data_IF_813991326770
#
_entry.id   IF_813991326770
#
_cell.length_a   1.000
_cell.length_b   1.000
_cell.length_c   1.000
_cell.angle_alpha   90.00
_cell.angle_beta   90.00
_cell.angle_gamma   90.00
#
_symmetry.space_group_name_H-M   'P 1'
#
loop_
_entity.id
_entity.type
_entity.pdbx_description
1 polymer ?
#
# COMPACT_ATOMS: atom_id res chain seq x y z
N UNK A 1 -14.59 -9.50 -2.22
CA UNK A 1 -13.68 -9.44 -1.34
C UNK A 1 -13.60 -8.16 -1.21
N UNK A 2 -13.43 -6.96 -2.53
CA UNK A 2 -13.37 -6.08 -2.84
C UNK A 2 -13.71 -4.79 -1.86
N UNK A 3 -14.87 -4.76 -1.34
CA UNK A 3 -15.35 -3.85 -0.76
C UNK A 3 -14.76 -4.41 1.08
N UNK A 4 -14.27 -5.98 1.45
CA UNK A 4 -13.64 -6.09 2.80
C UNK A 4 -12.34 -4.84 2.46
N UNK A 5 -11.96 -5.25 1.87
CA UNK A 5 -10.49 -4.92 1.52
C UNK A 5 -10.35 -2.66 1.64
N UNK A 6 -12.21 -2.42 0.79
CA UNK A 6 -12.12 -1.51 0.78
C UNK A 6 -12.65 -0.49 2.25
N UNK A 7 -13.17 -1.27 2.79
CA UNK A 7 -13.53 -0.68 4.76
C UNK A 7 -12.38 -0.92 5.65
N UNK A 8 -11.34 -1.61 5.15
CA UNK A 8 -10.19 -1.91 5.52
C UNK A 8 -9.19 -0.98 5.70
N UNK A 9 -9.32 -0.23 4.14
CA UNK A 9 -8.40 1.31 4.03
C UNK A 9 -9.42 2.81 4.52
N UNK A 10 -10.62 2.60 4.91
CA UNK A 10 -11.54 3.36 4.59
C UNK A 10 -12.74 3.55 4.58
N UNK A 11 -14.36 3.85 5.53
CA UNK A 11 -15.61 3.56 5.22
C UNK A 11 -15.58 4.63 4.20
N UNK A 12 -15.51 5.96 4.08
CA UNK A 12 -15.32 6.74 2.82
C UNK A 12 -14.96 6.04 1.37
N UNK A 13 -14.27 5.34 1.30
CA UNK A 13 -13.89 4.56 0.56
C UNK A 13 -15.11 3.56 0.01
N UNK A 14 -15.72 2.78 0.80
CA UNK A 14 -16.52 1.69 0.53
C UNK A 14 -17.59 2.64 0.22
N UNK A 15 -18.13 3.34 0.73
CA UNK A 15 -19.34 4.65 0.44
C UNK A 15 -19.17 5.09 -0.69
N UNK A 16 -17.79 5.19 -1.11
CA UNK A 16 -17.72 6.28 -2.13
C UNK A 16 -17.93 8.22 -2.06
N UNK A 17 -17.85 8.16 -0.72
CA UNK A 17 -17.66 9.62 -0.51
C UNK A 17 -17.05 10.44 -1.58
N UNK A 18 -17.03 11.59 -1.78
CA UNK A 18 -16.41 12.53 -2.58
C UNK A 18 -15.12 13.27 -1.78
N UNK A 19 -15.09 12.90 -0.49
CA UNK A 19 -14.05 13.13 0.31
C UNK A 19 -13.74 12.83 1.86
N UNK A 20 -13.05 12.28 2.80
CA UNK A 20 -12.59 12.20 3.59
C UNK A 20 -13.49 12.83 4.72
N UNK A 21 -14.50 12.22 5.76
CA UNK A 21 -15.17 12.95 6.48
C UNK A 21 -14.97 13.15 7.75
N UNK A 22 -14.41 11.75 7.95
CA UNK A 22 -13.92 11.29 9.44
C UNK A 22 -12.84 10.80 9.35
N UNK A 23 -11.47 11.40 9.50
CA UNK A 23 -9.97 10.69 9.04
C UNK A 23 -9.75 9.49 10.05
N UNK A 24 -10.32 9.78 11.59
CA UNK A 24 -10.31 8.76 12.52
C UNK A 24 -11.19 7.24 12.80
N UNK A 25 -12.11 7.44 11.82
CA UNK A 25 -12.68 6.12 11.33
C UNK A 25 -11.85 5.50 10.36
N UNK A 26 -10.80 5.35 10.14
CA UNK A 26 -9.34 4.30 9.80
C UNK A 26 -8.39 4.52 10.42
N UNK A 27 -7.62 3.14 11.03
CA UNK A 27 -6.40 2.74 11.98
C UNK A 27 -5.78 3.02 10.94
N UNK A 28 -5.74 3.09 9.67
CA UNK A 28 -4.78 2.95 8.68
C UNK A 28 -4.67 4.24 8.51
N UNK A 29 -5.53 4.82 8.20
CA UNK A 29 -5.08 6.44 7.86
C UNK A 29 -4.42 7.11 8.94
N UNK A 30 -4.92 7.23 10.30
CA UNK A 30 -4.31 7.54 11.28
C UNK A 30 -2.65 6.87 11.31
N UNK A 31 -2.17 5.67 11.21
CA UNK A 31 -1.66 5.19 11.06
C UNK A 31 0.22 5.92 10.01
N UNK A 32 -0.67 5.50 8.83
CA UNK A 32 0.07 6.28 7.74
C UNK A 32 0.26 8.03 8.06
N UNK A 33 -0.71 8.62 8.16
CA UNK A 33 -0.20 10.33 8.88
C UNK A 33 0.68 10.74 10.00
N UNK A 34 0.93 9.44 11.10
CA UNK A 34 1.99 9.88 11.73
C UNK A 34 3.12 9.43 11.39
N UNK A 35 3.23 8.00 10.83
CA UNK A 35 4.23 7.79 9.93
C UNK A 35 5.29 8.41 8.89
N UNK A 36 3.95 9.22 8.05
CA UNK A 36 4.48 10.19 7.31
C UNK A 36 4.75 11.63 7.95
N UNK A 37 4.45 12.06 9.05
CA UNK A 37 4.62 13.26 9.66
C UNK A 37 6.19 12.81 10.08
N UNK A 38 6.60 12.02 10.84
CA UNK A 38 7.90 11.61 11.21
C UNK A 38 9.36 11.47 9.60
N UNK A 39 8.46 11.11 8.61
CA UNK A 39 9.16 10.87 7.31
C UNK A 39 9.49 12.29 6.89
N UNK A 40 8.72 12.89 6.69
CA UNK A 40 8.31 14.49 6.23
C UNK A 40 9.55 15.38 7.38
N UNK A 41 9.21 15.45 8.42
CA UNK A 41 10.34 16.16 9.58
C UNK A 41 12.24 15.67 9.49
N UNK A 42 11.60 14.36 9.29
CA UNK A 42 13.57 14.06 8.94
C UNK A 42 13.91 14.25 7.47
N UNK A 43 12.86 14.71 6.73
CA UNK A 43 13.32 15.40 4.75
C UNK A 43 13.59 14.51 3.98
N UNK A 44 12.71 13.36 4.18
CA UNK A 44 12.79 11.90 3.72
C UNK A 44 11.96 11.57 2.96
N UNK A 45 11.36 10.74 2.20
CA UNK A 45 10.57 10.98 0.54
C UNK A 45 9.64 9.86 1.04
N UNK A 46 8.42 9.23 0.13
CA UNK A 46 7.79 8.33 0.50
C UNK A 46 6.94 7.93 -0.26
N UNK A 47 6.61 6.39 -1.01
CA UNK A 47 5.86 6.25 -2.10
C UNK A 47 4.58 5.38 -1.43
N UNK A 48 3.69 5.93 -1.97
CA UNK A 48 2.35 5.43 -1.10
C UNK A 48 1.34 4.65 -2.30
N UNK A 49 1.56 3.05 -2.21
CA UNK A 49 0.95 2.39 -3.14
C UNK A 49 -0.19 2.41 -2.48
N UNK A 50 -1.70 2.16 -3.03
CA UNK A 50 -2.36 1.45 -3.17
C UNK A 50 -3.43 0.75 -4.57
N UNK A 51 -3.93 0.11 -4.73
CA UNK A 51 -4.54 -1.21 -5.39
C UNK A 51 -5.79 -0.07 -6.26
N UNK A 52 -6.36 1.07 -5.05
CA UNK A 52 -7.30 1.69 -5.35
C UNK A 52 -7.64 2.65 -6.39
N UNK A 53 -7.29 3.06 -7.55
CA UNK A 53 -7.27 4.53 -7.97
C UNK A 53 -8.23 5.51 -7.10
N UNK A 54 -9.44 4.94 -6.45
CA UNK A 54 -10.09 5.78 -5.76
C UNK A 54 -9.89 6.25 -4.45
N UNK A 55 -9.21 5.15 -3.95
CA UNK A 55 -8.42 5.35 -2.21
C UNK A 55 -7.53 6.28 -2.82
N UNK A 56 -6.70 6.84 -3.82
CA UNK A 56 -5.65 7.64 -3.64
C UNK A 56 -6.64 9.50 -4.12
N UNK A 57 -7.23 8.96 -5.21
CA UNK A 57 -8.44 10.51 -5.15
C UNK A 57 -8.83 11.16 -3.77
N UNK A 58 -9.13 9.95 -2.77
CA UNK A 58 -9.20 10.34 -1.60
C UNK A 58 -8.09 11.50 -0.52
N UNK A 59 -7.34 10.17 -0.68
CA UNK A 59 -5.96 10.62 0.09
C UNK A 59 -5.15 11.25 0.10
N UNK A 60 -4.92 11.87 -1.82
CA UNK A 60 -4.10 12.94 -2.17
C UNK A 60 -5.16 14.29 -1.23
N UNK A 61 -6.17 14.68 -1.01
CA UNK A 61 -6.63 16.04 -1.06
C UNK A 61 -6.34 16.00 0.67
N UNK A 62 -6.70 14.73 1.31
CA UNK A 62 -6.52 14.48 3.14
C UNK A 62 -4.92 14.84 3.53
N UNK A 63 -4.23 14.46 2.91
CA UNK A 63 -2.51 14.49 3.26
C UNK A 63 -2.02 16.00 2.53
N UNK A 64 -2.75 16.81 1.41
CA UNK A 64 -2.52 17.82 1.14
C UNK A 64 -2.64 18.72 2.22
N UNK A 65 -3.79 18.24 2.66
CA UNK A 65 -4.62 19.59 3.77
C UNK A 65 -3.69 19.28 5.33
N UNK A 66 -3.49 17.87 5.35
CA UNK A 66 -2.77 17.52 6.73
C UNK A 66 -1.62 18.09 7.27
N UNK A 67 -0.69 17.92 5.89
CA UNK A 67 0.92 18.32 5.90
C UNK A 67 0.84 19.85 5.12
N UNK A 68 -0.23 20.24 5.28
CA UNK A 68 -0.14 21.80 4.29
C UNK A 68 1.02 22.03 3.32
N UNK A 69 1.06 20.64 2.49
CA UNK A 69 2.11 20.40 1.34
C UNK A 69 1.30 20.14 0.23
N UNK A 70 1.94 20.01 -1.30
CA UNK A 70 1.56 19.16 -2.16
C UNK A 70 1.84 17.66 -2.11
N UNK A 71 0.91 17.04 -2.76
CA UNK A 71 1.08 15.85 -2.82
C UNK A 71 0.81 14.91 -4.20
N UNK A 72 1.87 14.55 -5.28
CA UNK A 72 1.80 13.89 -6.11
C UNK A 72 1.14 12.52 -6.11
N UNK A 73 -0.03 12.53 -7.50
CA UNK A 73 -0.08 11.35 -7.64
C UNK A 73 -0.32 10.57 -9.16
N UNK A 74 -0.23 9.60 -9.20
CA UNK A 74 0.16 8.74 -10.34
C UNK A 74 -0.95 7.47 -10.89
N UNK A 75 -1.76 7.59 -11.29
CA UNK A 75 -2.70 6.30 -11.65
C UNK A 75 -2.98 5.73 -13.32
N UNK A 76 -3.79 4.65 -12.97
CA UNK A 76 -3.78 3.75 -14.59
C UNK A 76 -4.08 5.11 -15.57
N UNK A 77 -5.10 6.15 -15.25
CA UNK A 77 -5.78 6.92 -16.37
C UNK A 77 -5.14 8.63 -16.40
N UNK A 78 -3.19 8.44 -15.87
CA UNK A 78 -2.72 9.21 -16.25
C UNK A 78 -2.31 9.38 -17.69
N UNK A 79 -2.28 10.52 -18.30
CA UNK A 79 -1.54 10.19 -19.65
C UNK A 79 -0.57 10.29 -19.80
N UNK A 80 0.40 9.81 -20.29
CA UNK A 80 1.71 8.76 -20.71
C UNK A 80 2.72 10.50 -20.64
N UNK A 81 2.91 11.49 -21.25
CA UNK A 81 3.45 12.55 -21.14
C UNK A 81 3.46 13.06 -19.79
N UNK A 82 2.06 13.32 -18.93
CA UNK A 82 2.16 13.71 -17.40
C UNK A 82 2.67 12.86 -16.55
N UNK A 83 2.65 11.29 -16.74
CA UNK A 83 3.37 10.28 -16.15
C UNK A 83 5.05 10.63 -15.93
N UNK A 84 5.57 10.62 -17.30
CA UNK A 84 7.00 11.40 -17.12
C UNK A 84 7.05 12.63 -16.75
N UNK A 85 6.42 13.48 -16.59
CA UNK A 85 6.97 14.58 -15.88
C UNK A 85 6.30 14.88 -14.17
N UNK A 86 5.50 13.89 -13.74
CA UNK A 86 5.72 13.78 -12.28
C UNK A 86 6.61 12.70 -11.96
N UNK A 87 7.11 11.39 -12.74
CA UNK A 87 8.21 10.96 -11.98
C UNK A 87 9.64 11.91 -12.19
N UNK A 88 9.76 12.70 -13.30
CA UNK A 88 10.72 13.72 -13.39
C UNK A 88 10.68 14.32 -12.67
N UNK A 89 9.55 15.21 -12.03
CA UNK A 89 9.45 15.86 -10.88
C UNK A 89 9.65 15.55 -9.80
N UNK A 90 9.35 14.45 -9.80
CA UNK A 90 9.89 13.38 -7.70
C UNK A 90 10.99 13.58 -8.07
N UNK A 91 12.00 13.03 -9.21
CA UNK A 91 13.55 12.68 -9.12
C UNK A 91 14.61 13.54 -8.87
N UNK A 92 14.05 14.85 -9.98
CA UNK A 92 14.88 15.95 -10.20
C UNK A 92 14.91 17.06 -9.62
N UNK A 93 13.48 17.21 -9.86
CA UNK A 93 13.12 18.46 -8.08
C UNK A 93 13.63 18.89 -7.17
N UNK A 94 14.73 19.78 -6.86
CA UNK A 94 14.67 19.95 -5.36
C UNK A 94 13.48 19.93 -5.03
N UNK A 95 12.45 20.86 -5.18
CA UNK A 95 11.62 21.50 -4.32
C UNK A 95 10.39 20.60 -4.22
N UNK A 96 10.65 19.09 -5.45
CA UNK A 96 9.61 18.28 -5.49
C UNK A 96 9.08 17.85 -4.02
N UNK A 97 7.62 17.79 -3.90
CA UNK A 97 7.05 17.12 -3.02
C UNK A 97 7.44 15.35 -2.55
N UNK A 98 7.09 15.60 -0.84
CA UNK A 98 7.72 14.64 -0.21
C UNK A 98 7.15 13.00 -0.38
N UNK A 99 5.71 13.34 -0.60
CA UNK A 99 4.91 12.46 -0.92
C UNK A 99 4.42 12.28 -2.23
N UNK A 100 4.44 10.74 -2.92
CA UNK A 100 3.86 10.07 -4.02
C UNK A 100 3.18 9.13 -3.80
N UNK A 101 1.86 9.44 -4.43
CA UNK A 101 1.07 7.84 -4.19
C UNK A 101 0.78 7.82 -5.40
N UNK A 102 0.84 6.65 -5.56
CA UNK A 102 0.67 5.30 -6.79
C UNK A 102 -0.50 3.73 -6.41
N UNK A 103 -1.22 4.58 -8.21
CA UNK A 103 -2.58 3.07 -7.85
C UNK A 103 -2.52 2.61 -9.54
N UNK A 104 -1.06 2.38 -9.80
CA UNK A 104 -0.30 1.65 -10.96
C UNK A 104 -0.98 0.23 -10.70
N UNK A 105 -1.46 -0.60 -11.81
CA UNK A 105 -1.52 -2.33 -11.26
C UNK A 105 0.05 -2.46 -12.07
N UNK A 106 0.65 -3.48 -10.71
CA UNK A 106 1.94 -3.54 -10.94
C UNK A 106 2.62 -3.62 -12.42
N UNK A 107 2.42 -4.61 -12.72
CA UNK A 107 2.91 -4.70 -14.68
C UNK A 107 2.68 -3.61 -15.91
N UNK A 108 4.08 -2.61 -15.47
CA UNK A 108 4.09 -2.07 -16.86
C UNK A 108 4.82 -1.08 -17.35
N UNK A 109 4.87 -0.10 -16.12
CA UNK A 109 5.07 1.21 -16.61
C UNK A 109 7.13 1.35 -16.15
N UNK A 110 7.80 0.88 -15.69
CA UNK A 110 9.55 0.81 -15.31
C UNK A 110 9.74 1.50 -14.58
N UNK A 111 8.98 2.65 -14.07
CA UNK A 111 9.34 3.49 -13.30
C UNK A 111 10.47 3.72 -12.28
N UNK A 112 11.51 4.82 -12.41
CA UNK A 112 12.32 4.53 -11.40
C UNK A 112 12.31 5.75 -10.50
N UNK A 113 11.98 5.69 -9.05
CA UNK A 113 11.76 6.41 -7.89
C UNK A 113 12.49 6.26 -7.04
N UNK A 114 14.48 6.43 -7.17
CA UNK A 114 15.20 6.30 -6.47
C UNK A 114 15.21 7.21 -5.63
N UNK A 115 14.62 8.35 -5.63
CA UNK A 115 14.29 9.43 -4.29
C UNK A 115 13.55 8.93 -3.20
N UNK A 116 13.08 8.20 -3.19
CA UNK A 116 12.43 7.96 -2.10
C UNK A 116 13.15 6.76 -1.44
N UNK A 117 12.86 6.79 -0.14
CA UNK A 117 13.72 5.81 0.97
C UNK A 117 12.67 5.26 1.87
N UNK A 118 11.35 5.68 1.69
CA UNK A 118 10.27 5.23 2.12
C UNK A 118 8.94 4.91 1.38
N UNK A 119 8.73 2.98 1.42
CA UNK A 119 7.61 2.52 0.69
C UNK A 119 6.39 1.95 1.79
N UNK A 120 5.34 2.49 1.33
CA UNK A 120 4.03 2.34 1.87
C UNK A 120 3.11 1.38 0.80
N UNK A 121 3.09 0.55 1.57
CA UNK A 121 1.84 -0.10 1.10
C UNK A 121 0.47 -0.28 1.94
N UNK A 122 -0.20 0.65 1.45
CA UNK A 122 -1.71 0.82 2.60
C UNK A 122 -2.95 -0.02 2.56
N UNK A 123 -2.64 -0.74 1.14
CA UNK A 123 -3.56 -1.99 0.95
C UNK A 123 -2.74 -3.31 0.70
N UNK A 124 -3.60 -4.27 0.79
CA UNK A 124 -2.32 -5.69 0.75
C UNK A 124 -3.01 -6.27 -0.63
N UNK A 125 -1.87 -6.22 -1.44
CA UNK A 125 -1.87 -6.77 -2.92
C UNK A 125 -1.68 -8.60 -2.55
N UNK A 126 -2.08 -9.75 -2.53
CA UNK A 126 -2.51 -10.77 -2.48
C UNK A 126 -1.19 -11.84 -3.35
N UNK A 127 -0.78 -11.07 -4.34
CA UNK A 127 0.35 -11.72 -4.81
C UNK A 127 1.69 -11.04 -4.45
N UNK A 128 2.73 -11.42 -4.11
CA UNK A 128 3.83 -10.94 -3.48
C UNK A 128 4.61 -10.36 -4.16
N UNK A 129 4.52 -11.24 -5.74
CA UNK A 129 5.28 -10.69 -7.36
C UNK A 129 4.87 -9.20 -7.25
N UNK A 130 3.94 -8.98 -7.08
CA UNK A 130 2.97 -7.63 -7.34
C UNK A 130 3.67 -6.54 -6.55
N UNK A 131 3.69 -7.24 -4.91
CA UNK A 131 4.12 -6.13 -4.41
C UNK A 131 5.47 -5.53 -4.59
N UNK A 132 6.05 -7.03 -4.68
CA UNK A 132 7.65 -6.51 -4.81
C UNK A 132 8.23 -5.99 -5.99
N UNK A 133 7.44 -6.31 -7.08
CA UNK A 133 7.79 -5.18 -8.45
C UNK A 133 7.09 -3.87 -7.97
N UNK A 134 6.10 -3.13 -7.38
CA UNK A 134 5.78 -2.06 -6.93
C UNK A 134 7.07 -1.58 -6.25
N UNK A 135 7.70 -2.60 -5.30
CA UNK A 135 8.45 -2.06 -4.36
C UNK A 135 9.94 -1.75 -4.84
N UNK A 136 10.16 -2.54 -5.50
CA UNK A 136 11.31 -2.35 -6.69
C UNK A 136 11.60 -1.32 -7.65
N UNK A 137 10.43 -0.34 -7.27
CA UNK A 137 10.85 0.63 -7.74
C UNK A 137 11.43 1.98 -7.58
N UNK A 138 11.90 1.45 -6.31
CA UNK A 138 12.87 2.27 -5.22
C UNK A 138 13.75 1.90 -4.95
N UNK A 139 14.09 0.35 -5.55
CA UNK A 139 15.30 -0.17 -4.82
C UNK A 139 16.22 -0.33 -6.25
N UNK A 140 16.31 0.90 -7.04
CA UNK A 140 16.87 0.27 -8.33
C UNK A 140 17.80 1.14 -8.59
N UNK A 141 18.96 0.94 -9.62
CA UNK A 141 19.92 1.66 -9.93
C UNK A 141 20.06 2.58 -9.49
N UNK A 142 21.18 3.82 -8.97
CA UNK A 142 20.80 5.23 -8.16
C UNK A 142 19.95 5.29 -6.92
N UNK A 143 19.60 3.92 -6.60
CA UNK A 143 19.82 4.47 -5.10
C UNK A 143 20.22 4.24 -3.82
N UNK A 144 21.23 5.43 -3.13
CA UNK A 144 21.88 5.07 -2.56
C UNK A 144 21.46 5.67 -0.68
N UNK A 145 20.47 5.25 -0.92
CA UNK A 145 19.77 5.09 0.84
C UNK A 145 18.90 4.12 1.15
N UNK A 146 19.33 3.51 2.16
CA UNK A 146 18.51 2.20 2.38
C UNK A 146 16.89 2.61 2.55
N UNK A 147 16.09 1.55 1.76
CA UNK A 147 14.55 1.94 1.37
C UNK A 147 13.85 0.96 2.69
N UNK A 148 13.10 1.64 3.36
CA UNK A 148 12.19 1.09 4.35
C UNK A 148 10.94 0.70 3.74
N UNK A 149 10.33 -0.32 3.81
CA UNK A 149 9.10 -0.65 3.27
C UNK A 149 7.98 -1.01 4.26
N UNK A 150 7.11 -0.83 4.66
CA UNK A 150 5.96 -0.53 4.99
C UNK A 150 4.87 -1.19 4.66
N UNK A 151 4.19 -2.46 5.51
CA UNK A 151 3.37 -2.89 4.73
C UNK A 151 2.10 -3.39 5.80
N UNK A 152 1.11 -2.61 5.33
CA UNK A 152 -0.48 -2.24 6.34
C UNK A 152 -1.32 -3.42 6.04
N UNK A 153 -1.59 -3.92 7.71
CA UNK A 153 -2.30 -5.19 7.90
C UNK A 153 -3.38 -4.83 8.76
N UNK A 154 -4.44 -4.98 8.36
CA UNK A 154 -5.69 -4.55 9.65
C UNK A 154 -5.97 -5.93 10.46
N UNK A 155 -5.36 -6.01 11.59
CA UNK A 155 -5.79 -6.62 12.47
C UNK A 155 -7.28 -7.48 12.50
N UNK A 156 -7.50 -8.59 12.89
CA UNK A 156 -8.92 -8.96 13.05
C UNK A 156 -9.67 -9.42 12.07
N UNK A 157 -8.99 -8.69 10.77
CA UNK A 157 -9.86 -8.64 9.34
C UNK A 157 -9.40 -9.94 8.92
N UNK A 158 -9.83 -9.91 7.48
CA UNK A 158 -9.76 -10.54 6.36
C UNK A 158 -7.88 -10.53 6.22
N UNK A 159 -7.10 -8.94 6.37
CA UNK A 159 -5.85 -8.73 5.83
C UNK A 159 -4.76 -9.82 6.31
N UNK A 160 -5.24 -9.65 8.25
CA UNK A 160 -4.30 -10.11 8.65
C UNK A 160 -4.42 -12.32 8.27
N UNK A 161 -5.58 -12.22 8.28
CA UNK A 161 -5.91 -14.07 8.26
C UNK A 161 -5.31 -14.20 6.62
N UNK A 162 -5.25 -13.63 6.05
CA UNK A 162 -4.41 -13.73 4.39
C UNK A 162 -3.05 -13.40 4.76
N UNK A 163 -2.54 -12.56 5.04
CA UNK A 163 -1.15 -12.45 5.54
C UNK A 163 -0.68 -13.49 6.43
N UNK A 164 -1.27 -13.73 7.33
CA UNK A 164 -0.81 -15.01 7.69
C UNK A 164 -0.88 -16.73 6.91
N UNK A 165 -1.76 -16.66 6.21
CA UNK A 165 -2.07 -18.09 4.85
C UNK A 165 -0.73 -17.61 3.75
N UNK A 166 -0.01 -16.05 3.41
CA UNK A 166 0.71 -16.05 2.78
C UNK A 166 1.88 -16.44 3.46
N UNK A 167 2.25 -15.93 4.69
CA UNK A 167 3.41 -16.79 5.45
C UNK A 167 3.95 -18.00 5.43
N UNK A 168 3.13 -18.68 6.02
CA UNK A 168 2.58 -19.94 6.10
C UNK A 168 2.84 -20.69 4.76
N UNK A 169 2.44 -20.11 3.68
CA UNK A 169 2.26 -21.00 2.21
C UNK A 169 4.01 -20.60 1.70
N UNK A 170 4.65 -19.55 1.95
CA UNK A 170 5.91 -18.97 1.47
C UNK A 170 7.12 -20.00 2.48
N UNK A 171 6.92 -20.54 3.37
CA UNK A 171 7.61 -21.09 4.50
C UNK A 171 7.27 -22.62 3.74
N UNK A 172 5.97 -22.46 3.01
CA UNK A 172 5.92 -24.21 2.70
C UNK A 172 6.46 -23.80 0.78
N UNK A 173 6.67 -23.11 0.32
CA UNK A 173 6.35 -22.44 -1.04
C UNK A 173 7.55 -21.40 -1.62
N UNK A 174 8.88 -22.24 -1.50
CA UNK A 174 9.94 -22.13 -2.68
C UNK A 174 9.66 -22.47 -3.97
N UNK A 175 8.24 -23.16 -4.02
CA UNK A 175 7.92 -23.96 -5.80
C UNK A 175 6.49 -23.59 -5.86
N UNK A 176 6.05 -22.14 -6.40
CA UNK A 176 5.18 -21.49 -7.07
C UNK A 176 4.15 -20.98 -6.44
N UNK A 177 4.28 -19.96 -6.20
CA UNK A 177 3.12 -18.99 -5.70
C UNK A 177 3.07 -18.02 -6.99
N UNK A 178 2.52 -18.43 -8.10
CA UNK A 178 1.96 -17.62 -9.51
C UNK A 178 0.12 -17.58 -8.99
N UNK A 179 -0.20 -17.64 -7.96
CA UNK A 179 -1.47 -17.19 -7.81
C UNK A 179 -2.20 -16.53 -6.89
N UNK A 180 -2.76 -15.71 -7.91
CA UNK A 180 -3.56 -13.96 -7.77
C UNK A 180 -4.30 -14.35 -6.58
N UNK A 181 -5.69 -13.79 -6.63
CA UNK A 181 -6.26 -13.87 -6.19
C UNK A 181 -7.43 -14.82 -5.94
N UNK A 182 -7.28 -15.60 -7.12
CA UNK A 182 -8.30 -17.17 -7.62
C UNK A 182 -8.07 -18.37 -6.44
N UNK A 183 -6.67 -18.08 -5.88
CA UNK A 183 -7.10 -19.39 -5.05
C UNK A 183 -8.12 -19.57 -3.79
N UNK A 184 -8.77 -18.18 -3.56
CA UNK A 184 -9.69 -17.80 -2.23
C UNK A 184 -10.58 -18.42 -2.87
N UNK A 185 -11.37 -18.82 -4.32
CA UNK A 185 -12.71 -19.13 -4.74
C UNK A 185 -12.57 -20.80 -4.46
N UNK A 186 -11.10 -21.12 -4.33
CA UNK A 186 -11.07 -22.48 -4.30
C UNK A 186 -11.63 -22.97 -2.54
N UNK A 187 -12.04 -22.25 -2.03
CA UNK A 187 -11.85 -22.71 -0.44
C UNK A 187 -13.45 -22.77 -0.54
N UNK A 188 -13.65 -24.40 0.75
CA UNK A 188 -14.32 -24.73 1.24
C UNK A 188 -15.39 -23.33 2.19
N UNK A 189 -16.73 -23.76 2.46
CA UNK A 189 -17.62 -22.78 2.78
C UNK A 189 -17.35 -22.30 4.56
N UNK A 190 -16.76 -23.17 5.49
CA UNK A 190 -16.28 -22.89 6.58
C UNK A 190 -15.21 -22.50 6.84
N UNK A 191 -14.02 -22.61 5.39
CA UNK A 191 -12.99 -21.67 5.63
C UNK A 191 -13.14 -20.58 5.00
N UNK A 192 -13.71 -20.07 4.11
CA UNK A 192 -14.60 -19.00 4.02
C UNK A 192 -15.24 -18.27 4.78
N UNK A 193 -15.93 -18.88 5.27
CA UNK A 193 -16.74 -18.36 6.67
C UNK A 193 -15.31 -17.87 7.82
N UNK A 194 -14.60 -18.61 7.87
CA UNK A 194 -13.36 -18.62 9.09
C UNK A 194 -13.00 -17.02 8.22
N UNK A 195 -12.60 -17.03 7.31
CA UNK A 195 -11.33 -15.63 6.67
C UNK A 195 -12.40 -14.22 6.53
N UNK A 196 -13.52 -14.88 6.76
CA UNK A 196 -14.09 -13.61 6.45
C UNK A 196 -14.53 -12.63 7.57
N UNK A 197 -14.84 -13.04 8.90
CA UNK A 197 -15.12 -13.11 10.14
C UNK A 197 -13.94 -12.16 10.85
N UNK A 198 -14.48 -11.37 11.47
CA UNK A 198 -14.11 -10.31 12.53
C UNK A 198 -13.58 -11.13 13.20
N UNK A 199 -12.51 -11.50 13.72
CA UNK A 199 -11.55 -12.16 15.03
C UNK A 199 -11.58 -10.58 16.38
N UNK A 200 -11.35 -10.63 17.56
CA UNK A 200 -11.40 -10.16 18.14
C UNK A 200 -9.97 -10.18 19.28
N UNK A 201 -9.49 -11.10 18.86
CA UNK A 201 -7.95 -11.25 19.15
C UNK A 201 -6.99 -11.39 18.24
N UNK A 202 -6.12 -10.58 17.94
CA UNK A 202 -4.89 -10.74 16.67
C UNK A 202 -4.65 -12.47 16.64
N UNK A 203 -4.39 -12.59 14.99
CA UNK A 203 -3.20 -14.27 14.69
C UNK A 203 -2.01 -13.72 15.79
N UNK A 204 -2.11 -14.64 16.54
CA UNK A 204 -0.42 -15.21 16.84
C UNK A 204 0.77 -15.40 16.07
N UNK A 205 1.64 -14.09 15.83
CA UNK A 205 2.89 -13.75 14.68
C UNK A 205 3.52 -14.60 16.19
N UNK A 206 4.03 -15.68 16.68
CA UNK A 206 5.17 -16.11 16.92
C UNK A 206 6.17 -15.35 16.32
N UNK A 207 7.28 -14.69 17.60
CA UNK A 207 7.69 -14.12 16.61
C UNK A 207 9.00 -15.01 16.63
N UNK A 208 9.25 -15.74 15.30
CA UNK A 208 10.26 -16.63 14.71
C UNK A 208 11.22 -15.43 14.13
N UNK A 209 12.22 -14.93 14.99
CA UNK A 209 13.48 -13.84 14.35
C UNK A 209 14.04 -13.38 15.39
N UNK A 210 14.47 -14.61 16.31
CA UNK A 210 15.58 -13.83 17.37
C UNK A 210 16.35 -15.32 17.27
N UNK A 211 17.79 -15.03 16.09
CA UNK A 211 18.83 -15.30 16.70
C UNK A 211 20.01 -14.51 15.26
#
# INVERSE_FOLDING_TARGET
MTKLKQVCNHPDLLLKKPTITHGHQSGKLIRLAEMLEEIISEGDRALIFTQFASWGHLLKPYLEKYFNQEVLYLHGGTPAEQRQALVERFQQDPNSPYLFILSLKAGGTGLNLTRANHVFHVDRWWNPAVENQATDRAFRIGQTRNVQVHKFVCTGTLEEKINAMMADKQQLAEQTVDAGENWLTRLDTDKLRQLLTLSATPVDYQAEGSD
#
